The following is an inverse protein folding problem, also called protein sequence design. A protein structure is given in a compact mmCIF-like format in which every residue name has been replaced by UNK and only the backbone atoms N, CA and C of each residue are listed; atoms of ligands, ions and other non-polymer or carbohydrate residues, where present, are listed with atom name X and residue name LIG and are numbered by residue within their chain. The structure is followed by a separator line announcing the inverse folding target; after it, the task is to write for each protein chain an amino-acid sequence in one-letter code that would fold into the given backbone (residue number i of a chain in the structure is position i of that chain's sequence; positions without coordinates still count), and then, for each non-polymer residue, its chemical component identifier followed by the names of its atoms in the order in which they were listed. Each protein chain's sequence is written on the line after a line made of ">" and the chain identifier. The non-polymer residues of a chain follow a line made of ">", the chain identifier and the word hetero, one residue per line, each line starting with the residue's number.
data_IF_628759972390
#
_entry.id   IF_628759972390
#
_cell.length_a   1.000
_cell.length_b   1.000
_cell.length_c   1.000
_cell.angle_alpha   90.00
_cell.angle_beta   90.00
_cell.angle_gamma   90.00
#
_symmetry.space_group_name_H-M   'P 1'
#
loop_
_entity.id
_entity.type
_entity.pdbx_description
1 polymer ?
#
# COMPACT_ATOMS: atom_id res chain seq x y z
N UNK A 1 -18.38 16.00 -8.97
CA UNK A 1 -17.77 15.84 -7.78
C UNK A 1 -16.49 15.39 -7.43
N UNK A 2 -15.25 15.87 -6.75
CA UNK A 2 -14.38 15.82 -6.80
C UNK A 2 -13.57 14.49 -6.70
N UNK A 3 -12.87 13.79 -7.54
CA UNK A 3 -12.24 12.48 -7.17
C UNK A 3 -11.37 12.14 -6.25
N UNK A 4 -10.84 11.48 -5.09
CA UNK A 4 -9.93 11.42 -4.08
C UNK A 4 -9.17 9.81 -4.20
N UNK A 5 -8.25 10.00 -3.98
CA UNK A 5 -7.32 8.70 -3.80
C UNK A 5 -7.16 8.70 -2.56
N UNK A 6 -7.17 7.09 -1.70
CA UNK A 6 -7.43 6.70 -0.36
C UNK A 6 -5.72 5.66 -0.77
N UNK A 7 -5.35 5.34 -0.20
CA UNK A 7 -4.72 3.97 -0.01
C UNK A 7 -4.90 3.06 1.38
N UNK A 8 -5.29 1.81 0.64
CA UNK A 8 -5.72 0.70 1.96
C UNK A 8 -4.03 -0.13 2.19
N UNK A 9 -3.19 -0.48 3.19
CA UNK A 9 -2.32 -1.62 3.26
C UNK A 9 -3.12 -3.08 3.28
N UNK A 10 -2.35 -3.09 2.37
CA UNK A 10 -2.72 -4.76 2.34
C UNK A 10 -2.13 -6.09 3.34
N UNK A 11 -0.58 -5.44 3.01
CA UNK A 11 0.22 -6.12 4.05
C UNK A 11 1.73 -5.94 3.86
N UNK A 12 2.77 -6.32 4.90
CA UNK A 12 3.79 -6.13 4.66
C UNK A 12 4.97 -7.82 4.52
N UNK A 13 6.00 -7.28 4.04
CA UNK A 13 6.79 -8.07 4.02
C UNK A 13 8.38 -7.88 4.46
N UNK A 14 9.28 -8.69 4.70
CA UNK A 14 10.42 -8.47 5.06
C UNK A 14 11.25 -7.52 5.97
N UNK A 15 12.14 -7.66 6.45
CA UNK A 15 13.39 -6.61 7.01
C UNK A 15 14.49 -6.69 5.91
N UNK A 16 13.88 -5.65 5.05
CA UNK A 16 15.51 -5.26 4.30
C UNK A 16 16.25 -4.05 5.16
N UNK A 17 17.63 -4.28 5.43
CA UNK A 17 18.41 -3.32 5.95
C UNK A 17 18.78 -2.61 5.18
N UNK A 18 18.57 -1.19 5.51
CA UNK A 18 19.15 0.42 5.10
C UNK A 18 20.74 0.62 6.05
N UNK A 19 21.20 0.97 5.10
CA UNK A 19 22.48 1.49 5.85
C UNK A 19 22.76 2.89 4.84
N UNK A 20 23.23 4.37 5.56
CA UNK A 20 23.48 5.21 5.10
C UNK A 20 24.72 5.83 5.61
N UNK A 21 25.65 6.75 5.51
CA UNK A 21 27.23 7.21 5.93
C UNK A 21 26.72 8.63 5.59
N UNK A 22 26.50 9.49 7.06
CA UNK A 22 26.94 10.88 7.11
C UNK A 22 28.30 11.15 7.55
N UNK A 23 28.69 12.31 6.90
CA UNK A 23 30.13 13.01 7.34
C UNK A 23 29.80 14.38 8.38
N UNK A 24 29.94 13.92 9.75
CA UNK A 24 29.47 14.85 10.43
C UNK A 24 31.07 15.30 11.40
N UNK A 25 30.69 16.26 12.59
CA UNK A 25 32.04 16.94 12.89
C UNK A 25 32.66 18.06 12.48
N UNK A 26 33.37 19.00 13.61
CA UNK A 26 34.40 20.17 13.02
C UNK A 26 35.29 20.24 13.74
N UNK A 27 36.40 20.51 13.33
CA UNK A 27 37.27 20.66 12.06
C UNK A 27 37.22 19.74 10.90
N UNK A 28 37.54 18.26 11.24
CA UNK A 28 37.88 17.40 10.54
C UNK A 28 36.31 16.66 10.84
N UNK A 29 35.52 16.30 9.59
CA UNK A 29 34.39 15.57 9.65
C UNK A 29 34.98 14.03 9.41
N UNK A 30 34.07 13.09 10.44
CA UNK A 30 34.37 12.00 10.72
C UNK A 30 33.47 11.38 10.07
N UNK A 31 33.23 9.70 9.08
CA UNK A 31 32.36 9.26 8.35
C UNK A 31 31.39 8.55 9.98
N UNK A 32 30.28 8.65 10.04
CA UNK A 32 29.21 7.64 10.78
C UNK A 32 28.40 7.17 9.72
N UNK A 33 28.40 5.74 10.23
CA UNK A 33 27.58 4.82 9.81
C UNK A 33 26.32 4.69 10.17
N UNK A 34 25.08 5.28 9.73
CA UNK A 34 23.20 5.06 10.20
C UNK A 34 23.11 3.51 9.50
N UNK A 35 22.37 2.59 10.43
CA UNK A 35 21.39 1.73 9.87
C UNK A 35 20.20 2.02 10.24
N UNK A 36 19.43 1.51 9.32
CA UNK A 36 17.67 1.53 9.66
C UNK A 36 17.25 -0.26 8.93
N UNK A 37 16.03 -0.47 9.59
CA UNK A 37 15.04 -1.79 8.99
C UNK A 37 14.20 -0.89 8.01
N UNK A 38 13.94 -1.74 7.21
CA UNK A 38 12.66 -1.09 6.18
C UNK A 38 11.75 -2.72 5.59
N UNK A 39 10.54 -2.31 5.61
CA UNK A 39 9.78 -3.12 4.89
C UNK A 39 9.21 -2.72 3.34
N UNK A 40 8.92 -4.23 2.78
CA UNK A 40 8.43 -3.93 1.71
C UNK A 40 6.78 -3.82 2.04
N UNK A 41 5.72 -3.05 1.64
CA UNK A 41 4.30 -2.51 2.37
C UNK A 41 3.32 -2.75 0.44
N UNK A 42 2.11 -3.72 0.68
CA UNK A 42 1.32 -3.87 -0.55
C UNK A 42 0.68 -2.42 -0.26
N UNK A 43 0.11 -1.92 -1.12
CA UNK A 43 -0.95 -1.36 -1.03
C UNK A 43 -2.39 -1.46 -2.66
N UNK A 44 -3.11 -1.22 -2.07
CA UNK A 44 -4.27 -0.99 -3.09
C UNK A 44 -4.72 0.52 -3.24
N UNK A 45 -4.69 1.30 -3.94
CA UNK A 45 -4.78 2.37 -4.16
C UNK A 45 -6.51 2.63 -5.15
N UNK A 46 -7.15 3.61 -3.99
CA UNK A 46 -8.80 3.59 -4.33
C UNK A 46 -9.14 4.87 -5.01
N UNK A 47 -9.53 4.96 -5.63
CA UNK A 47 -10.11 6.42 -6.66
C UNK A 47 -11.35 6.09 -6.62
N UNK A 48 -11.92 7.43 -6.10
CA UNK A 48 -13.04 7.76 -6.18
C UNK A 48 -13.63 8.73 -5.63
N UNK A 49 -15.55 9.58 -5.80
CA UNK A 49 -15.83 10.17 -5.27
C UNK A 49 -15.48 10.25 -3.84
N UNK A 50 -15.20 11.42 -3.65
CA UNK A 50 -14.68 12.14 -1.87
C UNK A 50 -15.80 11.61 -1.12
N UNK A 51 -17.69 11.63 -1.40
CA UNK A 51 -18.26 11.47 -0.49
C UNK A 51 -18.25 9.72 -0.15
N UNK A 52 -18.61 9.12 -1.56
CA UNK A 52 -18.59 7.71 -1.34
C UNK A 52 -17.76 7.02 -0.67
N UNK A 53 -16.69 7.74 -1.03
CA UNK A 53 -15.38 6.92 -0.09
C UNK A 53 -15.46 7.34 1.34
N UNK A 54 -15.83 8.47 1.63
CA UNK A 54 -16.32 9.25 3.30
C UNK A 54 -16.94 7.92 3.68
N UNK A 55 -18.60 7.64 3.08
CA UNK A 55 -19.59 6.83 3.57
C UNK A 55 -19.14 5.36 3.82
N UNK A 56 -17.86 4.94 2.47
CA UNK A 56 -18.44 3.54 2.64
C UNK A 56 -16.56 3.00 2.90
N UNK A 57 -15.92 3.58 3.17
CA UNK A 57 -14.75 3.13 3.68
C UNK A 57 -13.74 2.09 4.23
N UNK A 58 -14.82 1.80 4.91
CA UNK A 58 -15.07 0.88 5.84
C UNK A 58 -14.99 -0.40 5.28
N UNK A 59 -16.68 -0.67 4.19
CA UNK A 59 -16.76 -1.60 3.32
C UNK A 59 -15.72 -2.18 2.56
N UNK A 60 -15.11 -0.81 1.39
CA UNK A 60 -13.92 -0.52 1.20
C UNK A 60 -12.57 -1.51 1.39
N UNK A 61 -12.56 -0.81 2.60
CA UNK A 61 -11.80 -1.80 2.77
C UNK A 61 -11.20 -3.19 3.21
N UNK A 62 -12.38 -3.45 3.50
CA UNK A 62 -12.97 -5.10 4.45
C UNK A 62 -12.95 -5.86 2.48
N UNK A 63 -13.46 -5.50 1.23
CA UNK A 63 -13.44 -5.60 0.27
C UNK A 63 -12.00 -6.11 -0.12
N UNK A 64 -10.58 -4.83 0.02
CA UNK A 64 -9.95 -5.07 -0.61
C UNK A 64 -8.74 -5.67 0.22
N UNK A 65 -8.92 -6.08 1.44
CA UNK A 65 -8.54 -7.31 2.44
C UNK A 65 -8.58 -8.54 2.08
N UNK A 66 -10.07 -9.23 1.73
CA UNK A 66 -10.54 -10.27 1.19
C UNK A 66 -9.77 -10.57 0.21
N UNK A 67 -9.95 -9.27 -0.98
CA UNK A 67 -9.44 -9.10 -2.13
C UNK A 67 -8.05 -9.73 -2.60
N UNK A 68 -7.15 -9.10 -1.22
CA UNK A 68 -5.53 -9.26 -0.98
C UNK A 68 -5.45 -10.88 -0.76
N UNK A 69 -6.07 -11.37 -0.25
CA UNK A 69 -6.23 -12.82 0.54
C UNK A 69 -6.65 -13.69 -0.81
N UNK A 70 -7.29 -13.46 -1.38
CA UNK A 70 -7.17 -13.94 -2.96
C UNK A 70 -5.93 -14.03 -3.97
N UNK A 71 -5.25 -12.72 -4.22
CA UNK A 71 -5.24 -12.17 -4.64
C UNK A 71 -3.53 -12.90 -4.77
N UNK A 72 -3.51 -13.56 -3.28
CA UNK A 72 -2.48 -13.39 -2.62
C UNK A 72 -0.69 -12.49 -2.44
N UNK A 73 -0.87 -12.32 -1.12
CA UNK A 73 0.18 -10.77 -1.14
C UNK A 73 1.98 -11.02 -1.63
N UNK A 74 2.44 -12.67 -1.73
CA UNK A 74 3.38 -12.64 -2.50
C UNK A 74 3.32 -12.38 -3.81
N UNK A 75 2.08 -12.72 -4.61
CA UNK A 75 2.13 -12.38 -6.40
C UNK A 75 1.89 -10.52 -6.36
N UNK A 76 1.25 -10.08 -5.39
CA UNK A 76 1.11 -8.66 -5.11
C UNK A 76 2.52 -8.01 -5.28
N UNK A 77 3.48 -8.52 -4.28
CA UNK A 77 4.93 -8.27 -4.13
C UNK A 77 5.38 -8.69 -5.39
N UNK A 78 5.54 -9.40 -6.07
CA UNK A 78 6.17 -9.74 -7.46
C UNK A 78 5.96 -9.13 -8.41
N UNK A 79 4.89 -8.53 -8.32
CA UNK A 79 4.09 -7.87 -9.37
C UNK A 79 2.42 -7.74 -9.27
N UNK A 80 3.01 -6.18 -8.96
CA UNK A 80 1.38 -5.55 -8.43
C UNK A 80 0.59 -5.65 -9.82
N UNK A 81 0.62 -5.31 -11.25
CA UNK A 81 0.45 -5.47 -12.38
C UNK A 81 -0.41 -6.56 -13.05
N UNK A 82 0.76 -7.52 -13.01
CA UNK A 82 0.17 -9.04 -12.75
C UNK A 82 -1.13 -9.13 -12.04
N UNK A 83 -0.93 -9.16 -10.42
CA UNK A 83 -2.08 -9.56 -9.46
C UNK A 83 -3.02 -8.75 -9.63
N UNK A 84 -3.49 -7.80 -10.25
CA UNK A 84 -4.38 -6.95 -10.14
C UNK A 84 -5.59 -7.45 -11.00
N UNK A 85 -5.66 -8.21 -11.94
CA UNK A 85 -7.37 -9.11 -12.44
C UNK A 85 -7.57 -10.28 -11.64
N UNK A 86 -6.74 -10.61 -10.60
CA UNK A 86 -6.91 -11.99 -9.42
C UNK A 86 -7.48 -10.84 -8.15
N UNK A 87 -7.21 -9.99 -8.14
CA UNK A 87 -7.60 -8.68 -6.96
C UNK A 87 -8.96 -8.39 -7.49
N UNK A 88 -9.30 -7.93 -8.53
CA UNK A 88 -10.76 -7.29 -9.33
C UNK A 88 -11.59 -8.82 -9.27
N UNK A 89 -10.87 -9.78 -9.63
CA UNK A 89 -11.84 -10.96 -9.57
C UNK A 89 -12.88 -11.23 -8.41
N UNK A 90 -11.80 -10.96 -6.83
CA UNK A 90 -12.89 -10.68 -5.60
C UNK A 90 -13.25 -9.68 -5.33
N UNK A 91 -12.51 -8.61 -5.46
CA UNK A 91 -12.66 -6.61 -5.19
C UNK A 91 -14.02 -6.31 -5.56
N UNK A 92 -14.06 -6.60 -6.89
CA UNK A 92 -15.11 -6.19 -7.85
C UNK A 92 -16.84 -6.74 -7.24
N UNK A 93 -16.95 -7.50 -6.79
CA UNK A 93 -17.92 -8.81 -6.87
C UNK A 93 -18.40 -8.14 -5.19
N UNK A 94 -17.30 -8.14 -4.71
CA UNK A 94 -17.36 -7.31 -2.65
C UNK A 94 -18.17 -6.68 -2.52
N UNK A 95 -17.58 -5.54 -3.63
CA UNK A 95 -17.72 -3.76 -3.58
C UNK A 95 -19.62 -3.52 -4.51
N UNK A 96 -19.94 -4.22 -5.16
CA UNK A 96 -21.26 -4.57 -5.62
C UNK A 96 -21.95 -4.85 -4.82
N UNK A 97 -21.63 -6.13 -4.15
CA UNK A 97 -22.49 -6.45 -3.16
C UNK A 97 -23.21 -5.26 -2.02
N UNK A 98 -21.52 -4.89 -1.66
CA UNK A 98 -22.16 -3.62 -0.71
C UNK A 98 -22.41 -2.02 -1.23
N UNK A 99 -22.22 -1.70 -2.26
CA UNK A 99 -22.13 -0.37 -2.52
C UNK A 99 -23.44 -0.34 -4.07
N UNK A 100 -23.41 -1.60 -4.37
CA UNK A 100 -24.49 -2.05 -5.86
C UNK A 100 -24.10 -1.04 -6.85
N UNK A 101 -25.37 0.21 -7.36
CA UNK A 101 -24.94 0.77 -8.78
C UNK A 101 -23.64 2.01 -8.41
N UNK A 102 -23.34 2.03 -7.06
CA UNK A 102 -22.34 3.53 -7.35
C UNK A 102 -20.82 2.44 -6.82
N UNK A 103 -21.08 1.00 -6.93
CA UNK A 103 -19.35 0.28 -6.99
C UNK A 103 -18.68 0.53 -8.27
N UNK A 104 -18.81 0.97 -9.45
CA UNK A 104 -18.57 1.65 -10.73
C UNK A 104 -17.86 2.64 -10.55
N UNK A 105 -17.84 3.20 -9.52
CA UNK A 105 -17.62 5.31 -9.20
C UNK A 105 -16.11 4.64 -8.96
N UNK A 106 -15.59 3.30 -8.27
CA UNK A 106 -14.49 3.27 -7.34
C UNK A 106 -13.52 2.27 -8.67
N UNK A 107 -12.45 2.87 -8.49
CA UNK A 107 -11.31 2.47 -9.53
C UNK A 107 -10.11 1.89 -8.37
N UNK A 108 -9.90 0.62 -8.44
CA UNK A 108 -8.46 -0.05 -7.70
C UNK A 108 -7.17 -0.10 -8.42
N UNK A 109 -6.12 0.21 -8.36
CA UNK A 109 -4.76 -0.13 -8.39
C UNK A 109 -4.08 -0.39 -7.38
N UNK A 110 -3.01 -1.83 -8.30
CA UNK A 110 -2.11 -2.18 -6.71
C UNK A 110 -0.51 -1.34 -6.94
N UNK A 111 -0.02 -1.00 -5.83
CA UNK A 111 1.08 -0.64 -5.47
C UNK A 111 1.83 -1.73 -4.49
N UNK A 112 3.26 -1.33 -4.95
CA UNK A 112 4.13 -1.97 -3.42
C UNK A 112 5.44 -0.89 -3.55
N UNK A 113 5.55 -0.76 -2.27
CA UNK A 113 6.42 0.48 -1.55
C UNK A 113 7.34 0.00 -0.65
N UNK A 114 8.76 0.71 -0.47
CA UNK A 114 9.73 0.36 0.74
C UNK A 114 9.71 1.25 1.79
N UNK A 115 9.16 0.91 2.62
CA UNK A 115 8.53 2.29 4.02
C UNK A 115 9.64 1.67 4.99
N UNK A 116 10.67 2.72 5.45
CA UNK A 116 11.00 2.46 6.53
C UNK A 116 10.17 1.93 8.00
N UNK A 117 10.80 1.08 8.67
CA UNK A 117 10.27 0.56 9.84
C UNK A 117 10.15 1.46 11.15
N UNK A 118 11.76 2.28 10.99
CA UNK A 118 12.39 3.09 12.25
C UNK A 118 13.11 4.15 11.51
N UNK A 119 13.56 5.05 12.27
CA UNK A 119 14.43 6.25 12.23
C UNK A 119 15.96 5.65 11.93
N UNK A 120 16.81 6.38 11.75
CA UNK A 120 18.42 5.94 11.64
C UNK A 120 18.44 5.99 12.72
N UNK A 121 19.34 4.87 13.39
CA UNK A 121 20.15 4.46 14.50
C UNK A 121 21.94 4.48 14.14
N UNK A 122 22.61 4.59 15.01
CA UNK A 122 23.87 4.65 15.01
C UNK A 122 24.39 3.25 14.96
#
# INVERSE_FOLDING_TARGET
>A
MPQVSRQVELGRSGSVPEVMVKWEGHPVPAPIVYHRTSSMVAYADINGPDDLLNDAWHDIVGCALSAAGAATLAAIFAGPVGALPAFKAVFSPCLVTKMQVRAAEVQVALSTQQKANEDWHR
#
